data_IF_229891424348
#
_entry.id   IF_229891424348
#
_cell.length_a   1.000
_cell.length_b   1.000
_cell.length_c   1.000
_cell.angle_alpha   90.00
_cell.angle_beta   90.00
_cell.angle_gamma   90.00
#
_symmetry.space_group_name_H-M   'P 1'
#
loop_
_entity.id
_entity.type
_entity.pdbx_description
1 polymer ?
#
# COMPACT_ATOMS: atom_id res chain seq x y z
N UNK A 1 -5.53 -46.17 -4.99
CA UNK A 1 -3.98 -45.15 -4.98
C UNK A 1 -3.79 -44.97 -6.05
N UNK A 2 -3.63 -45.74 -7.06
CA UNK A 2 -3.09 -45.24 -8.18
C UNK A 2 -3.57 -44.37 -8.88
N UNK A 3 -5.09 -44.16 -9.01
CA UNK A 3 -5.49 -42.39 -9.62
C UNK A 3 -5.17 -41.06 -9.02
N UNK A 4 -4.64 -41.09 -7.73
CA UNK A 4 -4.01 -39.98 -6.65
C UNK A 4 -2.72 -40.24 -7.63
N UNK A 5 -1.84 -40.81 -7.53
CA UNK A 5 -0.64 -40.31 -8.13
C UNK A 5 -0.43 -40.49 -9.39
N UNK A 6 -1.24 -40.78 -10.26
CA UNK A 6 -1.05 -40.18 -11.97
C UNK A 6 -2.00 -39.05 -12.07
N UNK A 7 -2.84 -38.06 -10.96
CA UNK A 7 -3.19 -37.37 -11.58
C UNK A 7 -2.20 -36.14 -10.82
N UNK A 8 -1.31 -36.41 -9.62
CA UNK A 8 -0.32 -35.86 -9.40
C UNK A 8 0.85 -35.68 -10.28
N UNK A 9 1.50 -36.33 -11.10
CA UNK A 9 2.37 -36.40 -11.91
C UNK A 9 2.02 -36.07 -13.13
N UNK A 10 0.61 -35.91 -13.57
CA UNK A 10 0.67 -35.19 -14.88
C UNK A 10 0.04 -33.72 -14.61
N UNK A 11 0.15 -33.28 -13.28
CA UNK A 11 0.39 -32.22 -12.73
C UNK A 11 1.67 -31.25 -12.60
N UNK A 12 2.21 -32.20 -12.50
CA UNK A 12 4.21 -31.90 -12.42
C UNK A 12 4.47 -31.16 -13.59
N UNK A 13 3.71 -32.50 -14.59
CA UNK A 13 4.49 -32.91 -15.83
C UNK A 13 4.17 -31.10 -17.04
N UNK A 14 3.05 -30.72 -16.98
CA UNK A 14 2.62 -29.61 -17.20
C UNK A 14 3.08 -28.57 -16.51
N UNK A 15 3.05 -28.20 -15.30
CA UNK A 15 4.28 -27.19 -14.67
C UNK A 15 5.25 -27.32 -14.96
N UNK A 16 5.92 -28.18 -15.38
CA UNK A 16 7.29 -28.20 -15.76
C UNK A 16 7.06 -27.57 -17.29
N UNK A 17 6.48 -27.98 -18.03
CA UNK A 17 6.19 -27.76 -19.14
C UNK A 17 6.05 -26.28 -19.81
N UNK A 18 5.25 -25.86 -18.80
CA UNK A 18 4.72 -24.14 -18.52
C UNK A 18 6.28 -23.69 -17.93
N UNK A 19 6.52 -24.11 -17.22
CA UNK A 19 7.95 -23.45 -16.19
C UNK A 19 9.45 -23.38 -17.63
N UNK A 20 9.43 -24.24 -18.39
CA UNK A 20 10.10 -23.96 -19.82
C UNK A 20 10.09 -23.26 -20.86
N UNK A 21 8.31 -23.01 -21.18
CA UNK A 21 8.08 -22.22 -22.04
C UNK A 21 8.26 -20.76 -21.41
N UNK A 22 8.08 -20.32 -20.22
CA UNK A 22 8.32 -19.41 -19.74
C UNK A 22 9.93 -18.94 -19.53
N UNK A 23 10.91 -19.83 -19.30
CA UNK A 23 12.60 -19.24 -19.45
C UNK A 23 12.54 -19.27 -20.72
N UNK A 24 11.99 -20.04 -22.25
CA UNK A 24 12.51 -19.94 -23.41
C UNK A 24 12.01 -18.52 -23.78
N UNK A 25 10.93 -17.89 -23.43
CA UNK A 25 10.45 -16.63 -23.87
C UNK A 25 10.88 -15.93 -23.23
N UNK A 26 11.57 -15.91 -21.91
CA UNK A 26 12.53 -14.86 -21.06
C UNK A 26 13.83 -15.44 -22.11
N UNK A 27 14.37 -15.56 -22.43
CA UNK A 27 15.61 -15.93 -22.99
C UNK A 27 15.16 -15.04 -24.62
N UNK A 28 14.50 -15.47 -25.48
CA UNK A 28 14.04 -14.82 -26.64
C UNK A 28 13.70 -13.22 -26.05
N UNK A 29 13.18 -12.69 -25.21
CA UNK A 29 13.13 -11.59 -25.24
C UNK A 29 14.12 -10.80 -24.81
N UNK A 30 15.40 -11.49 -24.10
CA UNK A 30 16.61 -10.39 -23.68
C UNK A 30 17.13 -10.49 -25.43
N UNK A 31 17.40 -11.69 -25.96
CA UNK A 31 17.99 -11.46 -27.17
C UNK A 31 17.48 -10.22 -27.82
N UNK A 32 16.21 -10.29 -27.74
CA UNK A 32 15.51 -9.14 -28.67
C UNK A 32 16.19 -7.98 -28.02
N UNK A 33 15.94 -7.93 -27.13
CA UNK A 33 16.23 -6.44 -26.13
C UNK A 33 18.03 -6.49 -26.50
N UNK A 34 18.35 -6.86 -26.18
CA UNK A 34 20.13 -6.21 -26.33
C UNK A 34 19.90 -6.24 -28.06
N UNK A 35 19.79 -6.36 -29.10
CA UNK A 35 19.66 -6.45 -30.51
C UNK A 35 19.22 -5.00 -30.52
N UNK A 36 17.92 -4.79 -30.04
CA UNK A 36 17.63 -2.66 -29.81
C UNK A 36 18.51 -2.20 -29.66
N UNK A 37 19.00 -2.62 -28.12
CA UNK A 37 20.05 -1.78 -27.40
C UNK A 37 21.39 -1.59 -28.15
N UNK A 38 21.66 -2.30 -29.01
CA UNK A 38 22.50 -2.63 -30.01
C UNK A 38 22.64 -1.21 -31.40
N UNK A 39 21.32 -1.49 -31.55
CA UNK A 39 20.78 -0.65 -32.39
C UNK A 39 20.60 1.00 -32.64
N UNK A 40 20.07 0.45 -30.73
CA UNK A 40 20.09 2.21 -30.49
C UNK A 40 21.50 3.37 -30.29
N UNK A 41 22.22 2.13 -29.74
CA UNK A 41 23.48 2.68 -29.59
C UNK A 41 24.41 2.51 -31.15
N UNK A 42 23.89 2.22 -31.69
CA UNK A 42 25.08 2.56 -32.93
C UNK A 42 24.09 3.52 -34.06
N UNK A 43 22.87 3.89 -33.60
CA UNK A 43 22.33 5.66 -33.85
C UNK A 43 22.78 6.38 -33.11
N UNK A 44 23.18 6.50 -32.13
CA UNK A 44 24.04 7.51 -31.17
C UNK A 44 25.53 7.67 -31.49
N UNK A 45 26.04 7.15 -32.32
CA UNK A 45 27.10 6.99 -32.91
C UNK A 45 27.47 7.03 -34.30
N UNK A 46 26.56 7.21 -34.98
CA UNK A 46 26.39 7.78 -36.89
C UNK A 46 27.41 7.55 -37.75
N UNK A 47 26.85 6.40 -37.97
CA UNK A 47 27.32 6.03 -40.05
C UNK A 47 26.67 4.72 -39.91
N UNK A 48 25.34 4.28 -40.27
CA UNK A 48 25.28 3.66 -41.70
C UNK A 48 25.32 1.95 -41.07
N UNK A 49 24.40 0.99 -40.93
CA UNK A 49 23.86 -0.62 -41.43
C UNK A 49 22.25 -0.21 -40.88
N UNK A 50 21.81 -0.29 -42.42
CA UNK A 50 20.07 -0.20 -42.11
C UNK A 50 19.84 -1.72 -41.90
N UNK A 51 19.85 -2.32 -40.41
CA UNK A 51 19.16 -2.90 -40.00
C UNK A 51 17.21 -2.79 -39.99
N UNK A 52 16.32 -3.74 -40.98
CA UNK A 52 15.49 -3.64 -41.54
C UNK A 52 14.53 -4.32 -40.28
N UNK A 53 13.68 -4.02 -40.26
CA UNK A 53 12.27 -4.68 -39.30
C UNK A 53 12.52 -6.05 -39.47
N UNK A 54 12.34 -6.62 -40.90
CA UNK A 54 12.49 -7.83 -41.71
C UNK A 54 13.88 -8.74 -41.05
N UNK A 55 15.27 -7.93 -40.73
CA UNK A 55 16.14 -8.65 -40.01
C UNK A 55 15.78 -8.99 -38.81
N UNK A 56 14.88 -8.31 -38.15
CA UNK A 56 14.29 -8.39 -36.42
C UNK A 56 13.39 -9.37 -36.71
N UNK A 57 12.63 -9.58 -37.60
CA UNK A 57 11.92 -10.72 -37.64
C UNK A 57 12.00 -11.96 -37.91
N UNK A 58 13.35 -12.01 -39.03
CA UNK A 58 13.65 -13.09 -39.06
C UNK A 58 14.65 -13.73 -37.79
N UNK A 59 15.41 -12.98 -37.29
CA UNK A 59 16.01 -13.35 -35.72
C UNK A 59 15.12 -14.22 -34.68
N UNK A 60 13.85 -13.35 -34.77
CA UNK A 60 12.69 -14.17 -33.89
C UNK A 60 11.79 -15.09 -34.31
N UNK A 61 12.22 -15.75 -35.80
CA UNK A 61 11.20 -16.56 -36.63
C UNK A 61 12.68 -17.75 -36.51
N UNK A 62 13.44 -17.24 -36.53
CA UNK A 62 14.40 -18.65 -36.27
C UNK A 62 14.67 -19.12 -35.37
N UNK A 63 15.00 -18.29 -34.14
CA UNK A 63 14.82 -18.95 -32.49
C UNK A 63 13.45 -19.22 -32.33
N UNK A 64 11.87 -19.31 -32.74
CA UNK A 64 11.00 -19.86 -32.44
C UNK A 64 11.05 -21.14 -33.26
N UNK A 65 11.25 -21.14 -34.68
CA UNK A 65 11.28 -22.44 -35.40
C UNK A 65 12.57 -23.43 -35.02
N UNK A 66 13.24 -22.91 -34.17
CA UNK A 66 14.39 -23.91 -33.14
C UNK A 66 13.47 -24.96 -32.74
N UNK A 67 12.18 -24.83 -32.51
CA UNK A 67 11.33 -25.63 -31.80
C UNK A 67 11.20 -27.19 -32.39
N UNK A 68 11.27 -27.15 -33.41
CA UNK A 68 10.86 -28.85 -34.30
C UNK A 68 11.42 -29.66 -34.37
N UNK A 69 12.71 -29.48 -33.36
CA UNK A 69 13.71 -31.07 -33.68
C UNK A 69 13.57 -31.38 -32.31
N UNK A 70 12.86 -32.46 -31.87
CA UNK A 70 13.06 -32.97 -31.06
C UNK A 70 14.43 -33.45 -30.06
N UNK A 71 14.82 -33.68 -29.04
CA UNK A 71 15.46 -34.65 -28.17
C UNK A 71 14.76 -34.91 -26.55
N UNK A 72 14.71 -36.36 -26.60
CA UNK A 72 14.20 -36.54 -25.48
C UNK A 72 15.27 -36.83 -23.91
N UNK A 73 15.14 -36.66 -23.05
CA UNK A 73 15.99 -36.68 -22.02
C UNK A 73 16.87 -37.93 -21.56
N UNK A 74 18.27 -37.91 -21.71
CA UNK A 74 18.64 -39.43 -21.49
C UNK A 74 19.44 -38.72 -19.93
N UNK A 75 18.79 -39.58 -18.78
CA UNK A 75 19.20 -39.46 -17.43
C UNK A 75 21.22 -39.18 -17.41
N UNK A 76 21.28 -38.78 -15.98
CA UNK A 76 22.38 -39.00 -15.00
C UNK A 76 23.48 -38.20 -14.83
N UNK A 77 22.90 -37.45 -12.95
CA UNK A 77 23.51 -37.70 -12.83
C UNK A 77 23.36 -37.10 -11.56
N UNK A 78 23.86 -37.80 -9.97
CA UNK A 78 23.49 -38.12 -8.57
C UNK A 78 24.21 -36.42 -7.42
N UNK A 79 23.86 -36.21 -6.94
CA UNK A 79 23.75 -36.20 -5.54
C UNK A 79 22.73 -35.16 -4.69
N UNK A 80 22.08 -35.03 -4.02
CA UNK A 80 22.44 -36.48 -2.68
C UNK A 80 22.24 -35.28 -0.96
N UNK A 81 20.60 -35.38 -0.84
CA UNK A 81 20.79 -35.33 0.61
C UNK A 81 20.26 -33.88 0.93
N UNK A 82 18.72 -33.84 1.29
CA UNK A 82 18.32 -33.07 2.03
C UNK A 82 16.84 -33.37 2.31
N UNK A 83 16.80 -34.00 3.63
CA UNK A 83 15.90 -34.68 4.73
C UNK A 83 15.79 -33.52 5.99
N UNK A 84 14.94 -32.99 5.93
CA UNK A 84 14.76 -32.76 7.33
C UNK A 84 13.60 -31.95 7.49
N UNK A 85 12.23 -32.91 7.87
CA UNK A 85 10.89 -32.39 8.04
C UNK A 85 10.37 -30.93 7.82
N UNK A 86 8.68 -31.06 7.55
CA UNK A 86 8.10 -29.94 7.44
C UNK A 86 7.24 -30.57 9.27
N UNK A 87 7.19 -28.94 10.11
CA UNK A 87 5.72 -28.81 10.53
C UNK A 87 5.67 -27.42 10.71
N UNK A 88 4.30 -26.92 10.03
CA UNK A 88 3.57 -25.22 10.40
C UNK A 88 2.70 -25.55 9.13
N UNK A 89 1.53 -25.47 8.95
CA UNK A 89 0.22 -24.80 8.62
C UNK A 89 0.26 -23.62 8.32
N UNK A 90 0.35 -22.88 7.52
CA UNK A 90 -0.27 -21.42 6.68
C UNK A 90 -0.38 -21.82 5.15
N UNK A 91 -1.70 -21.43 5.17
CA UNK A 91 -2.01 -21.70 3.47
C UNK A 91 -1.79 -20.71 2.59
N UNK A 92 -0.85 -20.13 2.15
CA UNK A 92 -0.39 -19.78 0.92
C UNK A 92 -1.18 -19.86 0.24
N UNK A 93 -2.43 -18.81 0.20
CA UNK A 93 -2.74 -18.45 -1.45
C UNK A 93 -1.92 -18.12 -2.73
N UNK A 94 -1.77 -19.36 -3.57
CA UNK A 94 -0.98 -19.03 -4.32
C UNK A 94 -1.61 -17.89 -5.05
N UNK A 95 -1.32 -16.39 -5.17
CA UNK A 95 -1.39 -14.94 -6.11
C UNK A 95 -0.90 -15.63 -7.68
N UNK A 96 -1.88 -15.31 -8.55
CA UNK A 96 -1.72 -15.45 -10.07
C UNK A 96 -0.62 -13.96 -10.15
N UNK A 97 0.25 -14.18 -11.32
CA UNK A 97 0.91 -13.61 -11.84
C UNK A 97 0.60 -11.77 -12.44
N UNK A 98 -0.77 -11.87 -12.29
CA UNK A 98 -1.56 -10.71 -12.94
C UNK A 98 -1.64 -10.21 -11.83
N UNK A 99 -1.78 -10.86 -10.42
CA UNK A 99 -2.23 -10.11 -9.12
C UNK A 99 -0.68 -9.31 -8.39
N UNK A 100 0.12 -9.92 -9.05
CA UNK A 100 1.64 -8.87 -8.88
C UNK A 100 1.64 -7.56 -9.73
N UNK A 101 1.32 -8.23 -10.80
CA UNK A 101 1.79 -6.93 -11.99
C UNK A 101 0.00 -5.33 -12.25
N UNK A 102 -0.58 -6.28 -11.22
CA UNK A 102 -1.72 -5.05 -11.07
C UNK A 102 -1.08 -3.55 -9.79
N UNK A 103 -0.79 -2.40 -10.40
CA UNK A 103 -0.97 -1.79 -9.67
C UNK A 103 -0.19 -1.60 -8.19
N UNK A 104 0.75 -2.15 -8.16
CA UNK A 104 1.97 -2.08 -7.23
C UNK A 104 2.04 -0.75 -6.42
N UNK A 105 1.48 0.38 -6.70
CA UNK A 105 1.39 1.75 -5.79
C UNK A 105 -0.01 1.78 -5.68
N UNK A 106 -1.24 1.42 -6.08
CA UNK A 106 -2.27 1.87 -5.79
C UNK A 106 -2.90 1.38 -4.21
N UNK A 107 -2.18 0.48 -3.76
CA UNK A 107 -2.76 -0.14 -1.84
C UNK A 107 -2.08 0.11 -1.09
N UNK A 108 -2.45 0.29 0.23
CA UNK A 108 -2.01 0.84 1.64
C UNK A 108 -1.66 -0.52 2.57
N UNK A 109 -0.73 -1.28 2.51
CA UNK A 109 -0.87 -2.21 3.21
C UNK A 109 -0.19 -1.86 4.54
N UNK A 110 -1.11 -2.15 5.85
CA UNK A 110 -1.12 -1.73 7.14
C UNK A 110 -0.67 -2.32 7.39
N UNK A 111 0.48 -2.51 8.33
CA UNK A 111 1.48 -3.66 9.16
C UNK A 111 0.32 -4.42 10.12
N UNK A 112 0.34 -5.44 10.04
CA UNK A 112 -0.50 -6.39 10.97
C UNK A 112 -2.06 -5.95 10.99
N UNK A 113 -2.35 -5.66 9.49
CA UNK A 113 -3.40 -4.93 9.43
C UNK A 113 -4.06 -5.14 7.54
N UNK A 114 -5.17 -4.59 7.51
CA UNK A 114 -6.13 -4.81 5.94
C UNK A 114 -4.99 -4.41 4.88
N UNK A 115 -4.90 -4.22 3.75
CA UNK A 115 -4.45 -4.18 2.80
C UNK A 115 -5.90 -3.40 2.13
N UNK A 116 -5.41 -1.63 1.85
CA UNK A 116 -6.48 -0.80 1.09
C UNK A 116 -6.16 -0.26 0.41
N UNK A 117 -6.87 -0.19 -0.97
CA UNK A 117 -7.03 -0.06 -1.99
C UNK A 117 -7.30 1.29 -1.97
N UNK A 118 -6.49 2.45 -2.82
CA UNK A 118 -6.14 3.60 -2.51
C UNK A 118 -7.83 4.27 -3.86
N UNK A 119 -8.27 4.98 -3.27
CA UNK A 119 -9.39 5.66 -4.11
C UNK A 119 -8.52 6.52 -5.12
N UNK A 120 -8.88 6.54 -6.36
CA UNK A 120 -8.44 7.40 -7.44
C UNK A 120 -9.03 9.42 -7.13
N UNK A 121 -10.08 9.49 -5.96
CA UNK A 121 -10.76 10.67 -5.73
C UNK A 121 -9.62 11.49 -4.65
N UNK A 122 -9.68 12.34 -4.93
CA UNK A 122 -8.95 14.03 -3.93
C UNK A 122 -10.76 14.65 -3.13
N UNK A 123 -10.00 15.52 -1.74
CA UNK A 123 -11.22 15.78 -1.45
C UNK A 123 -10.40 16.95 -1.33
N UNK A 124 -11.31 18.35 -1.26
CA UNK A 124 -10.85 19.84 -0.58
C UNK A 124 -12.19 20.18 -0.38
N UNK A 125 -11.67 21.51 0.05
CA UNK A 125 -13.11 22.17 0.67
C UNK A 125 -13.20 23.98 -0.20
N UNK A 126 -14.19 23.72 -0.32
CA UNK A 126 -15.19 25.44 -0.35
C UNK A 126 -15.51 26.07 0.78
N UNK A 127 -15.04 27.54 1.02
CA UNK A 127 -15.43 28.20 1.95
C UNK A 127 -15.66 29.13 2.07
N UNK A 128 -16.70 30.07 2.58
CA UNK A 128 -16.78 31.69 2.77
C UNK A 128 -15.57 32.11 2.66
N UNK A 129 -15.16 33.15 1.84
CA UNK A 129 -14.00 34.39 2.38
C UNK A 129 -14.23 35.13 3.57
N UNK A 130 -13.21 35.16 4.47
CA UNK A 130 -13.49 35.74 5.65
C UNK A 130 -14.67 36.89 6.18
N UNK A 131 -14.64 38.19 4.67
CA UNK A 131 -15.67 39.10 4.83
C UNK A 131 -16.83 38.48 4.49
N UNK A 132 -17.03 37.13 4.25
CA UNK A 132 -18.53 36.86 3.24
C UNK A 132 -19.23 35.70 4.72
N UNK A 133 -18.12 35.24 5.84
CA UNK A 133 -19.26 34.89 6.84
C UNK A 133 -20.46 35.03 7.54
N UNK A 134 -20.89 36.42 7.25
CA UNK A 134 -22.29 36.49 8.06
C UNK A 134 -23.26 36.35 7.01
N UNK A 135 -22.94 36.13 5.37
CA UNK A 135 -23.88 35.68 4.39
C UNK A 135 -23.81 34.35 4.77
N UNK A 136 -22.56 33.74 4.47
CA UNK A 136 -22.86 32.04 5.06
C UNK A 136 -22.52 31.61 5.98
N UNK A 137 -23.97 31.70 7.09
CA UNK A 137 -23.80 31.47 8.22
C UNK A 137 -23.69 29.67 8.43
N UNK A 138 -24.26 29.12 7.54
CA UNK A 138 -24.31 28.11 7.30
C UNK A 138 -23.62 26.93 6.22
N UNK A 139 -22.96 25.58 6.51
CA UNK A 139 -22.85 25.02 5.07
C UNK A 139 -24.40 24.39 3.84
N UNK A 140 -24.85 24.91 4.11
CA UNK A 140 -26.22 24.56 3.61
C UNK A 140 -26.18 25.26 2.73
N UNK A 141 -26.58 26.83 3.04
CA UNK A 141 -26.63 28.26 2.00
C UNK A 141 -25.33 28.34 1.34
N UNK A 142 -24.13 27.51 1.76
CA UNK A 142 -23.18 27.95 0.65
C UNK A 142 -22.87 26.85 -0.32
N UNK A 143 -23.86 25.22 -0.03
CA UNK A 143 -23.66 24.70 -0.85
C UNK A 143 -24.56 24.91 -1.60
N UNK A 144 -25.91 25.34 -1.78
CA UNK A 144 -26.59 25.94 -2.19
C UNK A 144 -26.48 26.80 -3.59
N UNK A 145 -25.31 27.97 -2.45
CA UNK A 145 -25.29 28.71 -3.58
C UNK A 145 -23.95 28.68 -4.37
N UNK A 146 -23.10 27.39 -4.36
CA UNK A 146 -21.81 26.71 -5.03
C UNK A 146 -22.33 25.62 -6.03
N UNK A 147 -23.55 25.06 -5.78
CA UNK A 147 -24.74 24.65 -6.85
C UNK A 147 -24.88 25.25 -8.04
N UNK A 148 -25.25 26.41 -7.66
CA UNK A 148 -25.79 27.77 -8.46
C UNK A 148 -24.42 28.16 -9.20
N UNK A 149 -23.52 28.24 -8.36
CA UNK A 149 -22.88 29.27 -9.38
C UNK A 149 -21.73 28.55 -9.93
N UNK A 150 -20.90 27.35 -9.84
CA UNK A 150 -20.41 26.41 -10.37
C UNK A 150 -21.02 25.25 -10.82
N UNK A 151 -20.89 25.82 -12.55
CA UNK A 151 -21.31 23.94 -13.40
C UNK A 151 -20.05 23.38 -13.31
N UNK A 152 -19.90 22.11 -12.80
CA UNK A 152 -18.95 21.20 -13.35
C UNK A 152 -18.42 20.75 -13.70
N UNK A 153 -18.71 20.81 -14.98
CA UNK A 153 -18.73 20.70 -16.42
C UNK A 153 -17.37 21.85 -16.78
N UNK A 154 -17.80 22.91 -16.67
CA UNK A 154 -17.03 23.55 -16.63
C UNK A 154 -15.11 23.58 -16.56
N UNK A 155 -14.98 22.98 -15.29
CA UNK A 155 -13.19 22.28 -15.01
C UNK A 155 -13.55 21.02 -14.56
N UNK A 156 -14.21 20.28 -15.84
CA UNK A 156 -14.27 19.00 -15.98
C UNK A 156 -14.17 18.44 -14.20
N UNK A 157 -14.85 18.57 -13.43
CA UNK A 157 -14.79 17.99 -12.37
C UNK A 157 -16.03 17.12 -11.96
N UNK A 158 -15.25 15.69 -11.99
CA UNK A 158 -16.17 14.73 -11.60
C UNK A 158 -16.44 14.32 -10.23
N UNK A 159 -17.68 15.16 -9.85
CA UNK A 159 -17.91 14.20 -8.11
C UNK A 159 -18.63 13.68 -7.46
N UNK A 160 -17.87 12.62 -6.68
CA UNK A 160 -18.09 11.69 -6.31
C UNK A 160 -19.19 11.97 -4.80
N UNK A 161 -18.65 12.69 -4.39
CA UNK A 161 -19.86 12.71 -2.98
C UNK A 161 -19.25 14.64 -2.26
N UNK A 162 -20.69 15.25 -1.80
CA UNK A 162 -20.19 16.63 -1.38
C UNK A 162 -21.11 16.55 0.17
N UNK A 163 -20.20 16.98 0.83
CA UNK A 163 -20.78 17.06 2.63
C UNK A 163 -20.47 18.25 3.16
N UNK A 164 -21.37 18.34 4.09
CA UNK A 164 -20.82 19.82 5.12
C UNK A 164 -19.87 19.92 5.84
N UNK A 165 -18.98 21.00 5.83
CA UNK A 165 -18.00 21.12 6.42
C UNK A 165 -18.20 22.57 7.55
N UNK A 166 -16.96 22.50 8.98
CA UNK A 166 -17.27 23.15 9.73
C UNK A 166 -16.83 24.65 9.14
N UNK A 167 -17.46 26.10 9.91
CA UNK A 167 -17.19 27.38 9.56
C UNK A 167 -18.22 28.24 7.86
N UNK A 168 -19.22 26.88 7.67
CA UNK A 168 -19.99 27.31 7.39
C UNK A 168 -19.20 26.66 5.24
N UNK A 169 -18.37 26.01 5.69
CA UNK A 169 -17.99 25.14 3.98
C UNK A 169 -18.60 23.74 4.17
N UNK A 170 -17.73 23.55 2.97
CA UNK A 170 -18.41 22.29 2.05
C UNK A 170 -17.28 21.89 1.36
N UNK A 171 -17.50 20.20 1.86
CA UNK A 171 -16.12 19.09 1.46
C UNK A 171 -16.70 18.56 -0.21
N UNK A 172 -15.84 18.76 -1.09
CA UNK A 172 -16.05 18.11 -2.43
C UNK A 172 -15.07 17.31 -2.06
N UNK A 173 -15.33 15.77 -2.48
CA UNK A 173 -14.58 14.90 -3.35
C UNK A 173 -15.05 14.27 -4.50
N UNK A 174 -14.07 14.11 -5.05
CA UNK A 174 -14.17 14.41 -6.91
C UNK A 174 -13.28 13.45 -7.39
N UNK A 175 -13.27 12.81 -8.39
CA UNK A 175 -12.31 11.55 -9.28
C UNK A 175 -10.97 12.67 -10.14
N UNK A 176 -10.11 12.71 -9.60
CA UNK A 176 -8.83 12.96 -10.61
C UNK A 176 -9.36 14.92 -10.36
N UNK A 177 -9.28 15.77 -9.56
CA UNK A 177 -10.19 16.89 -9.65
C UNK A 177 -8.99 17.84 -10.26
N UNK A 178 -8.63 18.68 -11.61
CA UNK A 178 -7.88 19.69 -10.80
C UNK A 178 -7.70 20.56 -10.32
N UNK A 179 -7.17 21.00 -9.28
CA UNK A 179 -7.58 22.05 -8.23
C UNK A 179 -7.36 23.10 -8.42
N UNK A 180 -6.25 23.58 -9.09
CA UNK A 180 -6.06 24.68 -9.90
C UNK A 180 -6.81 25.27 -10.43
N UNK A 181 -7.55 24.51 -11.37
CA UNK A 181 -8.79 25.00 -12.64
C UNK A 181 -10.03 25.41 -11.85
N UNK A 182 -10.29 24.46 -10.57
CA UNK A 182 -11.47 24.76 -9.78
C UNK A 182 -11.20 26.39 -9.00
N UNK A 183 -10.20 26.54 -8.34
CA UNK A 183 -9.40 27.52 -7.59
C UNK A 183 -9.75 29.12 -8.79
N UNK A 184 -9.55 29.08 -9.87
CA UNK A 184 -9.43 29.87 -10.60
C UNK A 184 -10.58 29.95 -11.58
N UNK A 185 -11.53 29.46 -11.02
CA UNK A 185 -13.28 29.86 -11.93
C UNK A 185 -13.57 31.01 -11.60
N UNK A 186 -14.52 31.73 -12.29
CA UNK A 186 -14.26 33.06 -11.90
C UNK A 186 -15.47 32.96 -11.06
N UNK A 187 -16.84 32.26 -11.12
CA UNK A 187 -18.15 32.59 -10.28
C UNK A 187 -17.73 32.11 -8.62
N UNK A 188 -16.88 31.09 -8.42
CA UNK A 188 -16.19 31.24 -6.79
C UNK A 188 -16.10 32.54 -6.42
N UNK A 189 -14.88 33.11 -6.93
CA UNK A 189 -15.15 34.33 -6.74
C UNK A 189 -15.13 35.54 -6.53
N UNK A 190 -16.46 35.37 -7.65
CA UNK A 190 -17.57 36.59 -7.59
C UNK A 190 -18.56 36.25 -6.81
N UNK A 191 -18.89 35.01 -6.33
CA UNK A 191 -19.56 34.71 -5.17
C UNK A 191 -18.94 34.38 -3.67
N UNK A 192 -17.98 35.08 -3.49
CA UNK A 192 -17.08 35.04 -2.37
C UNK A 192 -16.74 33.80 -1.52
N UNK A 193 -16.91 33.18 -2.39
CA UNK A 193 -16.07 31.60 -1.75
C UNK A 193 -14.77 31.36 -2.57
N UNK A 194 -14.09 30.60 -1.68
CA UNK A 194 -12.42 30.52 -2.19
C UNK A 194 -12.42 28.86 -1.22
N UNK A 195 -11.19 27.86 -2.22
CA UNK A 195 -10.51 26.38 -2.29
C UNK A 195 -10.06 26.35 -1.30
N UNK A 196 -9.87 25.85 -0.29
CA UNK A 196 -8.81 25.34 0.30
C UNK A 196 -8.63 23.71 0.43
N UNK A 197 -7.25 23.49 0.12
CA UNK A 197 -6.64 22.40 -0.04
C UNK A 197 -6.53 22.04 1.37
N UNK A 198 -6.73 20.44 1.46
CA UNK A 198 -6.83 19.55 2.35
C UNK A 198 -5.04 19.12 2.85
N UNK A 199 -3.93 19.70 3.31
CA UNK A 199 -2.61 19.44 3.65
C UNK A 199 -2.91 17.76 3.55
N UNK A 200 -2.15 17.06 2.95
CA UNK A 200 -2.49 15.70 3.55
C UNK A 200 -0.93 15.40 4.11
N UNK A 201 -1.07 14.68 5.34
CA UNK A 201 0.68 13.95 5.77
C UNK A 201 1.27 13.31 4.95
N UNK A 202 2.96 12.91 4.72
CA UNK A 202 3.06 12.28 4.14
C UNK A 202 3.44 10.75 4.87
N UNK A 203 3.09 10.20 3.58
CA UNK A 203 3.41 8.48 4.28
C UNK A 203 4.60 8.25 5.35
N UNK A 204 4.04 7.31 6.08
CA UNK A 204 4.91 6.48 7.48
C UNK A 204 5.09 5.22 6.80
N UNK A 205 6.27 4.50 6.69
CA UNK A 205 6.25 3.16 6.99
C UNK A 205 7.19 2.58 7.93
N UNK A 206 6.54 1.42 8.42
CA UNK A 206 7.59 0.66 9.54
C UNK A 206 8.08 -0.52 8.80
N UNK A 207 9.55 -0.51 9.14
CA UNK A 207 10.98 -1.43 8.72
C UNK A 207 10.89 -1.70 9.41
N UNK A 208 11.31 -3.95 9.10
CA UNK A 208 11.37 -5.02 10.56
C UNK A 208 12.69 -5.54 9.63
N UNK A 209 13.73 -5.59 11.00
CA UNK A 209 14.89 -6.47 10.55
C UNK A 209 15.89 -5.53 10.58
N UNK A 210 15.90 -4.22 10.75
CA UNK A 210 16.62 -3.05 10.87
C UNK A 210 17.70 -3.69 11.82
N UNK A 211 19.28 -3.59 11.69
CA UNK A 211 20.12 -4.01 12.80
C UNK A 211 20.38 -3.02 13.40
N UNK A 212 20.16 -3.39 14.76
CA UNK A 212 20.25 -2.73 16.50
C UNK A 212 20.80 -1.65 16.59
N UNK A 213 22.25 -1.80 15.98
CA UNK A 213 23.04 -0.61 16.05
C UNK A 213 23.16 0.35 15.57
N UNK A 214 22.23 0.50 14.27
CA UNK A 214 22.09 1.48 13.09
C UNK A 214 21.40 2.65 13.98
N UNK A 215 22.31 4.05 13.80
CA UNK A 215 21.71 5.30 14.30
C UNK A 215 20.67 5.78 13.84
N UNK A 216 19.89 6.59 13.68
CA UNK A 216 19.03 7.40 12.55
C UNK A 216 19.37 7.93 11.34
N UNK A 217 20.21 8.28 11.56
CA UNK A 217 20.91 9.17 10.68
C UNK A 217 21.75 8.25 9.91
N UNK A 218 22.73 6.64 10.12
CA UNK A 218 23.16 5.99 9.75
C UNK A 218 21.78 4.91 8.63
N UNK A 219 20.93 4.96 9.52
CA UNK A 219 19.64 4.47 8.85
C UNK A 219 18.91 4.57 7.44
N UNK A 220 19.11 6.45 8.11
CA UNK A 220 18.77 7.25 6.86
C UNK A 220 19.51 7.47 5.09
N UNK A 221 21.02 7.40 5.50
CA UNK A 221 22.22 7.47 4.21
C UNK A 221 22.12 6.37 4.09
N UNK A 222 22.75 5.07 4.34
CA UNK A 222 22.13 3.36 4.43
C UNK A 222 21.08 3.58 3.16
N UNK A 223 19.48 3.64 3.45
CA UNK A 223 18.46 3.40 2.71
C UNK A 223 18.67 4.39 1.23
N UNK A 224 19.25 5.49 1.52
CA UNK A 224 19.05 6.19 0.18
C UNK A 224 19.98 5.69 -0.66
N UNK A 225 21.54 5.60 -0.10
CA UNK A 225 22.06 4.91 -0.99
C UNK A 225 22.04 3.36 -1.54
N UNK A 226 21.03 2.89 -0.84
CA UNK A 226 21.14 1.02 -1.30
C UNK A 226 19.73 0.80 -2.30
N UNK A 227 18.76 1.89 -1.74
CA UNK A 227 17.18 1.41 -2.15
C UNK A 227 16.32 2.82 -2.92
N UNK A 228 17.33 3.78 -2.73
CA UNK A 228 16.73 4.87 -3.52
C UNK A 228 17.64 6.01 -4.27
N UNK A 229 17.24 6.47 -5.11
CA UNK A 229 17.56 7.48 -5.65
C UNK A 229 17.85 9.11 -4.63
N UNK A 230 18.79 9.70 -4.65
CA UNK A 230 19.59 10.75 -3.89
C UNK A 230 18.17 12.15 -3.76
N UNK A 231 17.62 12.07 -5.30
CA UNK A 231 16.78 13.00 -5.19
C UNK A 231 15.32 12.65 -4.33
N UNK A 232 15.30 11.23 -4.17
CA UNK A 232 13.67 10.75 -3.40
C UNK A 232 14.22 10.59 -1.87
N UNK A 233 15.09 10.47 -1.76
CA UNK A 233 15.86 10.68 -0.49
C UNK A 233 15.57 12.22 0.52
N UNK A 234 15.85 13.19 0.16
CA UNK A 234 15.97 14.32 0.47
C UNK A 234 15.02 14.46 1.84
N UNK A 235 13.68 14.00 1.63
CA UNK A 235 12.63 14.51 2.88
C UNK A 235 12.78 13.27 3.98
N UNK A 236 13.85 12.45 3.39
CA UNK A 236 13.17 10.81 4.44
C UNK A 236 13.43 11.42 5.99
N UNK A 237 12.26 11.00 6.67
CA UNK A 237 12.81 11.71 8.54
C UNK A 237 12.45 10.01 9.34
N UNK A 238 13.33 9.87 9.63
CA UNK A 238 13.25 8.59 10.94
C UNK A 238 12.33 9.14 12.18
N UNK A 239 11.45 8.92 12.38
CA UNK A 239 10.64 9.07 13.27
C UNK A 239 10.69 8.49 14.54
N UNK A 240 10.77 6.68 14.51
CA UNK A 240 10.80 6.27 16.34
C UNK A 240 11.74 5.15 15.40
N UNK A 241 12.61 4.86 16.44
CA UNK A 241 13.35 3.52 16.30
C UNK A 241 12.67 2.87 17.51
N UNK A 242 12.29 1.41 17.49
CA UNK A 242 12.17 0.64 18.65
C UNK A 242 13.03 0.00 19.23
N UNK A 243 12.76 0.05 20.93
CA UNK A 243 14.04 -0.48 21.78
C UNK A 243 14.27 -1.97 21.67
N UNK A 244 15.29 -2.55 21.31
CA UNK A 244 15.68 -3.72 21.01
C UNK A 244 15.21 -4.71 22.15
N UNK A 245 14.19 -5.65 21.85
CA UNK A 245 13.83 -6.74 22.85
C UNK A 245 15.01 -7.62 23.32
N UNK A 246 15.39 -8.24 24.74
CA UNK A 246 16.10 -8.95 24.73
C UNK A 246 16.89 -10.48 24.12
N UNK A 247 17.55 -10.83 23.42
CA UNK A 247 18.05 -11.56 22.47
C UNK A 247 17.95 -10.93 21.10
N UNK A 248 17.53 -10.15 20.63
CA UNK A 248 17.53 -9.99 19.22
C UNK A 248 18.27 -8.57 18.83
N UNK A 249 18.97 -8.96 17.38
CA UNK A 249 19.75 -8.28 17.12
C UNK A 249 19.33 -7.06 15.91
N UNK A 250 18.32 -7.38 15.91
CA UNK A 250 17.41 -6.24 15.04
C UNK A 250 15.97 -5.83 15.51
N UNK A 251 15.86 -4.38 15.50
CA UNK A 251 14.66 -3.71 15.60
C UNK A 251 13.72 -3.55 14.54
N UNK A 252 12.66 -2.80 14.73
CA UNK A 252 11.74 -2.05 13.80
C UNK A 252 11.96 -0.29 14.01
N UNK A 253 11.74 0.32 12.93
CA UNK A 253 11.71 1.93 12.75
C UNK A 253 10.49 2.43 12.09
N UNK A 254 10.51 3.56 12.15
CA UNK A 254 8.92 3.72 11.45
C UNK A 254 9.91 5.24 10.51
N UNK A 255 10.04 5.30 9.18
CA UNK A 255 10.37 6.65 8.93
C UNK A 255 9.25 7.07 8.20
N UNK A 256 8.98 8.23 8.04
CA UNK A 256 8.73 9.29 7.36
C UNK A 256 8.69 9.69 5.84
N UNK A 257 8.41 9.81 4.87
CA UNK A 257 9.14 9.91 3.04
C UNK A 257 7.88 10.16 2.01
N UNK A 258 8.35 10.86 1.27
CA UNK A 258 7.40 11.41 0.15
C UNK A 258 6.62 9.95 -0.82
N UNK A 259 5.53 10.60 -1.05
CA UNK A 259 5.12 9.09 -1.79
C UNK A 259 5.67 8.71 -2.98
N UNK A 260 6.39 9.62 -3.92
CA UNK A 260 7.75 9.15 -4.66
C UNK A 260 8.37 8.14 -4.31
N UNK A 261 9.18 8.03 -3.08
CA UNK A 261 10.23 7.61 -2.52
C UNK A 261 9.35 6.02 -2.13
N UNK A 262 8.47 6.21 -1.52
CA UNK A 262 7.43 4.68 -1.20
C UNK A 262 7.19 4.06 -2.03
N UNK A 263 6.63 4.73 -3.38
CA UNK A 263 6.15 3.99 -4.39
C UNK A 263 7.45 3.38 -5.22
N UNK A 264 8.73 4.22 -5.14
CA UNK A 264 10.08 3.60 -5.28
C UNK A 264 10.39 2.33 -4.51
N UNK A 265 10.12 2.39 -3.28
CA UNK A 265 10.16 1.01 -2.37
C UNK A 265 9.41 -0.29 -2.37
N UNK A 266 8.21 -0.11 -2.44
CA UNK A 266 7.02 -0.59 -2.99
C UNK A 266 7.26 -1.39 -4.31
N UNK A 267 7.92 -0.90 -5.10
CA UNK A 267 7.96 -1.37 -6.48
C UNK A 267 9.72 -2.63 -6.27
N UNK A 268 10.34 -2.43 -5.10
CA UNK A 268 11.40 -2.81 -4.97
C UNK A 268 11.11 -4.75 -4.20
N UNK A 269 9.99 -4.32 -3.38
CA UNK A 269 9.80 -5.23 -2.45
C UNK A 269 10.44 -5.77 -0.94
N UNK A 270 11.45 -5.09 -1.54
CA UNK A 270 12.46 -5.07 0.16
C UNK A 270 13.49 -3.84 0.13
N UNK A 271 13.67 -3.45 1.65
CA UNK A 271 14.89 -2.39 2.01
C UNK A 271 15.96 -3.19 2.13
N UNK A 272 17.10 -2.82 1.41
CA UNK A 272 18.37 -3.26 2.15
C UNK A 272 18.97 -2.57 3.39
N UNK A 273 19.83 -2.74 3.82
CA UNK A 273 20.11 -1.88 5.13
C UNK A 273 21.64 -2.53 5.84
N UNK A 274 22.68 -1.83 4.87
CA UNK A 274 24.04 -2.86 5.23
C UNK A 274 23.73 -4.51 4.53
N UNK A 275 24.07 -5.57 5.09
CA UNK A 275 24.01 -6.67 4.76
C UNK A 275 22.40 -7.13 5.49
N UNK A 276 21.52 -6.39 5.76
CA UNK A 276 20.41 -6.68 5.64
C UNK A 276 19.39 -6.46 5.17
N UNK A 277 18.62 -7.62 4.61
CA UNK A 277 17.28 -7.86 4.04
C UNK A 277 16.16 -7.58 4.65
N UNK A 278 15.45 -6.59 4.66
CA UNK A 278 14.46 -6.04 5.58
C UNK A 278 12.84 -5.99 5.18
N UNK A 279 11.96 -6.15 5.66
CA UNK A 279 10.56 -6.53 5.62
C UNK A 279 9.95 -5.12 5.92
N UNK A 280 9.30 -4.32 5.23
CA UNK A 280 8.43 -3.33 5.30
C UNK A 280 7.20 -3.28 4.92
N UNK A 281 6.00 -2.61 5.30
CA UNK A 281 5.09 -2.34 5.27
C UNK A 281 4.08 -0.78 5.84
N UNK A 282 3.33 -0.29 5.15
CA UNK A 282 2.59 0.84 5.68
C UNK A 282 2.22 1.52 6.91
N UNK A 283 2.57 1.89 7.57
CA UNK A 283 2.24 2.43 9.27
C UNK A 283 1.28 3.82 9.33
N UNK A 284 0.35 2.86 9.40
CA UNK A 284 -0.85 4.19 9.68
C UNK A 284 -1.58 3.70 10.83
N UNK A 285 -1.03 4.30 11.23
CA UNK A 285 -1.42 4.99 13.23
C UNK A 285 -2.85 5.40 13.71
N UNK A 286 -3.62 4.46 14.16
CA UNK A 286 -5.05 5.01 14.46
C UNK A 286 -5.05 5.34 16.18
N UNK A 287 -4.59 6.26 16.63
CA UNK A 287 -4.55 6.07 18.54
C UNK A 287 -5.67 5.54 18.90
N UNK A 288 -5.55 4.25 19.55
CA UNK A 288 -6.37 3.56 20.59
C UNK A 288 -5.38 3.36 21.99
N UNK A 289 -6.28 3.88 23.14
CA UNK A 289 -6.08 3.99 24.19
C UNK A 289 -6.28 2.40 25.12
N UNK A 290 -4.59 1.63 25.29
CA UNK A 290 -4.93 0.51 25.51
C UNK A 290 -5.52 0.07 27.13
N UNK A 291 -5.50 1.12 27.53
CA UNK A 291 -6.83 0.76 29.31
C UNK A 291 -8.41 0.96 28.88
N UNK A 292 -9.02 1.67 28.22
CA UNK A 292 -10.40 1.59 27.89
C UNK A 292 -10.84 1.40 26.50
N UNK A 293 -9.98 1.36 25.55
CA UNK A 293 -10.05 0.63 23.60
C UNK A 293 -10.79 1.59 23.33
N UNK A 294 -10.88 2.61 23.61
CA UNK A 294 -11.83 4.12 22.67
C UNK A 294 -10.55 4.67 21.96
N UNK A 295 -10.71 5.63 20.94
CA UNK A 295 -10.32 5.86 19.81
C UNK A 295 -9.69 7.62 20.34
N UNK A 296 -8.63 7.98 19.76
CA UNK A 296 -8.04 9.51 19.94
C UNK A 296 -7.37 9.93 20.91
N UNK A 297 -7.50 8.86 22.11
CA UNK A 297 -6.17 9.29 23.37
C UNK A 297 -5.42 7.79 23.66
N UNK A 298 -4.03 8.12 24.37
CA UNK A 298 -3.26 7.46 25.01
C UNK A 298 -3.95 6.87 26.36
N UNK A 299 -3.70 5.66 26.51
CA UNK A 299 -3.93 5.45 28.11
C UNK A 299 -3.35 6.41 29.50
N UNK A 300 -2.02 6.73 29.68
CA UNK A 300 -1.56 8.13 29.90
C UNK A 300 -2.67 9.38 30.46
N UNK A 301 -3.25 9.40 29.18
CA UNK A 301 -4.31 10.66 29.33
C UNK A 301 -5.52 10.00 29.17
N UNK A 302 -6.42 8.79 30.08
CA UNK A 302 -7.38 8.11 29.64
C UNK A 302 -8.44 8.17 31.35
N UNK A 303 -9.41 9.26 30.88
CA UNK A 303 -10.37 9.27 32.16
C UNK A 303 -11.24 8.42 32.50
N UNK A 304 -11.41 7.35 31.09
CA UNK A 304 -12.88 6.64 31.13
C UNK A 304 -12.49 5.47 31.83
N UNK A 305 -13.13 4.31 32.17
CA UNK A 305 -13.11 3.10 33.18
C UNK A 305 -12.03 2.08 31.85
N UNK A 306 -11.91 1.01 32.60
CA UNK A 306 -10.99 -0.12 31.78
C UNK A 306 -11.78 -0.98 31.11
N UNK A 307 -11.17 -1.13 29.58
CA UNK A 307 -12.12 -2.24 29.25
C UNK A 307 -11.37 -3.04 28.41
N UNK A 308 -11.49 -4.63 29.05
CA UNK A 308 -10.59 -5.70 28.36
C UNK A 308 -11.34 -6.06 26.87
N UNK A 309 -10.12 -6.07 26.30
CA UNK A 309 -10.24 -6.49 24.65
C UNK A 309 -11.03 -7.33 24.10
N UNK A 310 -10.84 -8.70 25.06
CA UNK A 310 -10.92 -10.34 25.20
C UNK A 310 -12.38 -10.19 25.30
N UNK A 311 -13.52 -9.43 26.52
CA UNK A 311 -14.45 -9.73 27.04
C UNK A 311 -14.98 -9.15 27.14
N UNK A 312 -14.84 -7.43 26.65
CA UNK A 312 -15.59 -6.24 26.78
C UNK A 312 -15.88 -6.27 28.20
N UNK A 313 -15.46 -6.68 29.26
CA UNK A 313 -15.45 -6.16 30.54
C UNK A 313 -14.61 -5.17 31.24
N UNK A 314 -15.54 -4.63 32.65
CA UNK A 314 -15.26 -3.13 32.98
C UNK A 314 -13.87 -3.90 33.79
N UNK A 315 -12.54 -3.96 33.61
CA UNK A 315 -11.26 -4.52 34.54
C UNK A 315 -10.10 -4.65 32.98
N UNK A 316 -9.06 -4.37 33.63
CA UNK A 316 -7.87 -4.38 33.26
C UNK A 316 -7.18 -5.97 32.54
N UNK A 317 -6.51 -6.57 31.86
CA UNK A 317 -6.28 -7.36 31.06
C UNK A 317 -5.91 -8.50 32.10
N UNK A 318 -5.21 -8.20 32.94
CA UNK A 318 -4.79 -8.89 34.59
C UNK A 318 -5.77 -9.19 35.36
N UNK A 319 -6.97 -8.47 35.34
CA UNK A 319 -7.54 -8.90 36.41
C UNK A 319 -8.66 -9.64 35.68
N UNK A 320 -9.07 -10.37 34.57
CA UNK A 320 -9.27 -11.24 33.91
C UNK A 320 -10.10 -12.33 34.65
N UNK A 321 -11.16 -12.54 35.25
CA UNK A 321 -11.36 -14.00 35.54
C UNK A 321 -11.94 -14.77 34.50
N UNK A 322 -12.23 -13.92 33.32
CA UNK A 322 -12.64 -14.99 32.11
C UNK A 322 -11.83 -14.67 31.24
N UNK A 323 -10.91 -15.55 30.65
CA UNK A 323 -9.52 -15.76 30.21
C UNK A 323 -10.12 -16.68 29.21
N UNK A 324 -11.17 -17.53 29.35
CA UNK A 324 -11.23 -18.45 28.34
C UNK A 324 -12.89 -18.22 27.96
N UNK A 325 -13.15 -16.92 27.52
CA UNK A 325 -14.68 -16.84 26.70
C UNK A 325 -14.35 -16.06 25.57
N UNK A 326 -14.83 -16.62 24.98
CA UNK A 326 -15.19 -15.88 23.56
C UNK A 326 -15.01 -14.31 23.55
N UNK A 327 -14.08 -14.37 22.45
CA UNK A 327 -13.46 -13.12 22.17
C UNK A 327 -14.87 -11.76 21.88
N UNK A 328 -14.68 -10.96 22.73
CA UNK A 328 -15.91 -9.70 22.04
C UNK A 328 -14.80 -8.21 22.39
N UNK A 329 -15.83 -7.72 21.10
CA UNK A 329 -14.75 -6.17 20.92
C UNK A 329 -15.67 -5.64 21.49
N UNK A 330 -15.00 -4.62 21.90
CA UNK A 330 -15.72 -4.11 22.88
C UNK A 330 -16.04 -2.36 22.53
N UNK A 331 -15.30 -2.72 21.21
CA UNK A 331 -15.85 -1.45 20.46
C UNK A 331 -16.92 -1.36 19.77
N UNK A 332 -17.41 -2.83 19.00
CA UNK A 332 -18.75 -3.18 18.43
C UNK A 332 -19.41 -3.09 18.85
N UNK A 333 -19.13 -4.00 20.37
CA UNK A 333 -20.48 -3.79 20.86
C UNK A 333 -21.25 -2.45 21.49
N UNK A 334 -20.42 -1.48 21.97
CA UNK A 334 -20.59 -0.16 22.00
C UNK A 334 -21.73 0.78 20.90
N UNK A 335 -21.10 0.45 19.82
CA UNK A 335 -21.80 0.75 18.69
C UNK A 335 -22.74 0.39 18.16
N UNK A 336 -23.66 -0.55 19.18
CA UNK A 336 -24.47 -1.51 18.49
C UNK A 336 -24.47 -1.93 17.08
N UNK A 337 -23.60 -2.15 16.64
CA UNK A 337 -22.92 -2.93 15.46
C UNK A 337 -24.33 -4.44 15.71
N UNK A 338 -25.87 -4.17 15.18
CA UNK A 338 -26.62 -5.45 15.49
C UNK A 338 -26.26 -6.47 14.49
N UNK A 339 -25.55 -6.41 13.63
CA UNK A 339 -25.44 -7.57 12.49
C UNK A 339 -23.85 -7.88 11.91
N UNK A 340 -23.04 -7.64 12.71
CA UNK A 340 -21.46 -7.75 12.87
C UNK A 340 -21.15 -8.96 13.60
N UNK A 341 -20.02 -9.65 13.58
CA UNK A 341 -19.51 -10.45 14.31
C UNK A 341 -18.81 -9.78 15.69
N UNK A 342 -19.20 -9.93 16.63
CA UNK A 342 -18.10 -9.26 17.28
C UNK A 342 -17.33 -10.14 18.59
N UNK A 343 -17.01 -11.54 17.47
CA UNK A 343 -15.49 -12.70 18.23
C UNK A 343 -14.24 -12.36 17.92
N UNK A 344 -14.10 -11.04 17.56
CA UNK A 344 -12.87 -10.40 18.05
C UNK A 344 -12.15 -9.48 18.92
N UNK A 345 -10.89 -9.03 18.61
CA UNK A 345 -10.37 -8.38 19.48
C UNK A 345 -10.83 -7.01 19.12
N UNK A 346 -10.78 -5.88 20.05
CA UNK A 346 -11.22 -4.49 19.79
C UNK A 346 -9.72 -3.79 19.13
N UNK A 347 -8.62 -4.41 19.02
CA UNK A 347 -6.86 -4.02 18.05
C UNK A 347 -6.96 -4.32 16.94
N UNK A 348 -7.69 -5.86 16.70
CA UNK A 348 -7.75 -6.50 15.86
C UNK A 348 -7.85 -5.50 13.90
N UNK A 349 -6.95 -4.91 13.58
CA UNK A 349 -7.16 -4.41 12.61
C UNK A 349 -7.71 -5.07 11.15
N UNK A 350 -7.43 -6.22 11.26
CA UNK A 350 -8.18 -6.60 9.65
C UNK A 350 -9.45 -7.55 10.37
N UNK A 351 -9.58 -7.73 11.58
CA UNK A 351 -11.46 -8.72 11.69
C UNK A 351 -11.90 -7.37 12.07
N UNK A 352 -11.81 -6.59 13.21
CA UNK A 352 -12.73 -5.21 13.57
C UNK A 352 -13.11 -4.01 12.50
N UNK A 353 -14.25 -4.09 12.39
CA UNK A 353 -14.86 -2.73 11.30
C UNK A 353 -14.56 -1.44 11.59
N UNK A 354 -14.96 -1.57 12.92
CA UNK A 354 -14.68 0.03 13.29
C UNK A 354 -13.34 0.57 13.06
N UNK A 355 -12.47 -0.53 13.84
CA UNK A 355 -10.94 0.08 13.42
C UNK A 355 -10.38 0.01 12.03
N UNK A 356 -11.29 -0.74 11.48
CA UNK A 356 -10.94 -0.91 9.76
C UNK A 356 -11.71 0.14 9.50
N UNK A 357 -12.44 0.73 9.48
CA UNK A 357 -13.28 2.32 8.87
C UNK A 357 -12.37 3.08 9.96
N UNK A 358 -11.57 3.13 11.04
CA UNK A 358 -11.24 4.35 11.25
C UNK A 358 -9.49 4.51 10.75
N UNK A 359 -8.97 3.62 10.41
CA UNK A 359 -7.60 3.08 9.41
C UNK A 359 -7.93 3.71 7.91
N UNK A 360 -9.20 3.56 7.41
CA UNK A 360 -9.56 3.88 5.75
C UNK A 360 -9.71 5.38 6.33
N UNK A 361 -10.10 6.03 7.11
CA UNK A 361 -10.51 7.42 7.55
C UNK A 361 -8.86 7.95 7.60
N UNK A 362 -7.89 7.74 8.20
CA UNK A 362 -7.04 8.09 8.51
C UNK A 362 -5.75 8.14 7.06
N UNK A 363 -6.20 6.44 6.27
CA UNK A 363 -5.75 6.75 4.71
C UNK A 363 -6.28 8.07 4.12
N UNK A 364 -7.14 8.77 4.42
CA UNK A 364 -7.44 9.25 3.39
C UNK A 364 -6.93 10.76 3.70
N UNK A 365 -6.50 11.35 4.87
CA UNK A 365 -5.48 11.99 4.97
C UNK A 365 -4.14 12.12 5.10
N UNK A 366 -3.54 10.86 4.18
CA UNK A 366 -2.04 10.62 3.71
C UNK A 366 -1.89 10.97 2.53
N UNK A 367 -1.26 11.44 2.19
CA UNK A 367 -0.69 11.56 0.77
C UNK A 367 -0.19 10.71 0.25
N UNK A 368 -0.58 9.48 -0.53
CA UNK A 368 -0.33 8.38 -1.26
C UNK A 368 0.56 8.10 -2.81
N UNK A 369 -0.45 9.55 -3.11
CA UNK A 369 -0.03 10.22 -4.54
C UNK A 369 1.58 10.86 -4.84
#
# INVERSE_FOLDING_TARGET
MSRMLLGVKLAIDKRTQIESAFRICKEAFLEVSTVLINVIEERATMSSTNLSAGDIKKVVVEALNGWDRQDEPKEKSSCGVCSRRASGRDGVRGGTYASVAGSLGSEVRVSRGPTVELSDTASFLIMPKENMRDKYNSSKITRETLCKVLKPADCALKIRKLTNARDGGVRIEAYSPDIDKVKAHPALAGAGLEVRENKKLNPRIIIHGVPKEMSADEIRSELIAQNLDEYLGKELRTIYIFKPKQNKQTVSCILELQPAARKALLRRGRIYLRYASCTFADYVRVVQCYRCLHFGHIAGDCKNEPSRGHCAGAHEMKDCARRELQLKCSNCVRQHISQGDTGHSAMDATSCPILGRKIKDRIAYINYD
#
